data_IF_286924696719
#
_entry.id   IF_286924696719
#
_cell.length_a   1.000
_cell.length_b   1.000
_cell.length_c   1.000
_cell.angle_alpha   90.00
_cell.angle_beta   90.00
_cell.angle_gamma   90.00
#
_symmetry.space_group_name_H-M   'P 1'
#
loop_
_entity.id
_entity.type
_entity.pdbx_description
1 polymer ?
#
# COMPACT_ATOMS: atom_id res chain seq x y z
N UNK A 1 5.34 -1.99 -16.47
CA UNK A 1 4.65 -0.47 -15.73
C UNK A 1 5.08 0.71 -17.00
N UNK A 2 4.51 1.71 -16.71
CA UNK A 2 4.62 2.86 -17.83
C UNK A 2 5.28 3.74 -17.27
N UNK A 3 6.93 4.43 -16.47
CA UNK A 3 7.19 5.17 -15.85
C UNK A 3 8.84 5.88 -16.93
N UNK A 4 7.89 7.04 -18.58
CA UNK A 4 8.82 7.47 -18.85
C UNK A 4 9.41 8.42 -18.50
N UNK A 5 11.01 8.68 -19.14
CA UNK A 5 11.33 9.55 -18.80
C UNK A 5 11.26 11.06 -19.67
N UNK A 6 11.12 12.08 -18.69
CA UNK A 6 10.74 13.54 -19.57
C UNK A 6 11.63 14.14 -18.91
N UNK A 7 12.10 14.79 -20.77
CA UNK A 7 12.90 16.46 -21.07
C UNK A 7 12.60 17.20 -21.16
N UNK A 8 12.95 18.21 -20.30
CA UNK A 8 11.75 19.93 -20.94
C UNK A 8 13.48 20.59 -21.00
N UNK A 9 13.07 20.90 -22.43
CA UNK A 9 14.39 21.98 -23.34
C UNK A 9 13.55 23.27 -23.44
N UNK A 10 13.79 24.44 -23.07
CA UNK A 10 13.28 25.69 -23.27
C UNK A 10 11.92 26.15 -23.18
N UNK A 11 11.05 25.42 -23.11
CA UNK A 11 9.74 25.22 -22.63
C UNK A 11 9.40 26.12 -21.77
N UNK A 12 8.55 27.34 -22.58
CA UNK A 12 7.64 28.39 -22.33
C UNK A 12 6.84 27.85 -21.46
N UNK A 13 6.49 28.78 -20.05
CA UNK A 13 5.58 28.88 -19.46
C UNK A 13 5.04 30.03 -19.51
N UNK A 14 3.30 30.61 -20.17
CA UNK A 14 2.58 32.09 -19.32
C UNK A 14 2.15 31.64 -18.28
N UNK A 15 2.80 33.01 -17.55
CA UNK A 15 1.91 33.61 -16.19
C UNK A 15 0.60 32.78 -16.21
N UNK A 16 -0.33 33.02 -16.86
CA UNK A 16 -1.48 32.34 -16.28
C UNK A 16 -1.21 30.69 -16.50
N UNK A 17 -0.24 30.11 -17.01
CA UNK A 17 -0.60 28.78 -16.60
C UNK A 17 0.64 28.05 -15.27
N UNK A 18 0.84 29.13 -14.58
CA UNK A 18 1.76 28.81 -13.36
C UNK A 18 0.46 28.96 -12.15
N UNK A 19 0.74 27.69 -11.19
CA UNK A 19 -0.12 27.27 -10.50
C UNK A 19 0.76 27.72 -9.24
N UNK A 20 -0.18 28.93 -8.38
CA UNK A 20 0.25 29.61 -7.39
C UNK A 20 1.40 30.63 -7.85
N UNK A 21 1.92 31.46 -6.75
CA UNK A 21 2.71 32.06 -6.65
C UNK A 21 4.14 31.84 -7.10
N UNK A 22 4.49 30.69 -7.93
CA UNK A 22 5.55 30.06 -8.65
C UNK A 22 6.52 29.65 -7.76
N UNK A 23 6.46 30.23 -6.18
CA UNK A 23 7.49 29.57 -5.47
C UNK A 23 6.28 28.98 -3.99
N UNK A 24 5.39 28.40 -4.34
CA UNK A 24 4.45 27.53 -3.25
C UNK A 24 4.82 26.02 -3.51
N UNK A 25 5.78 25.41 -4.83
CA UNK A 25 5.03 24.30 -5.53
C UNK A 25 5.69 23.28 -4.16
N UNK A 26 6.66 23.00 -3.52
CA UNK A 26 6.60 22.13 -2.96
C UNK A 26 5.47 22.56 -1.62
N UNK A 27 4.95 22.94 -1.48
CA UNK A 27 4.06 23.47 0.03
C UNK A 27 2.30 22.56 -0.85
N UNK A 28 2.21 22.18 -2.25
CA UNK A 28 1.66 21.79 -2.88
C UNK A 28 1.71 19.93 -3.39
N UNK A 29 2.69 20.33 -3.99
CA UNK A 29 3.17 18.40 -3.72
C UNK A 29 3.41 17.49 -2.01
N UNK A 30 3.53 18.84 -0.58
CA UNK A 30 3.48 18.12 0.46
C UNK A 30 2.20 17.54 0.89
N UNK A 31 1.52 18.92 -0.15
CA UNK A 31 -0.64 18.27 0.40
C UNK A 31 -0.92 17.20 -0.23
N UNK A 32 -0.43 16.91 -1.70
CA UNK A 32 -0.36 15.88 -2.76
C UNK A 32 0.07 14.77 -2.39
N UNK A 33 1.05 14.22 -1.82
CA UNK A 33 1.76 13.38 -0.93
C UNK A 33 0.95 12.92 0.17
N UNK A 34 0.40 13.29 1.36
CA UNK A 34 -0.23 12.97 1.92
C UNK A 34 -1.94 12.13 1.56
N UNK A 35 -2.40 12.85 0.38
CA UNK A 35 -3.90 12.17 -0.43
C UNK A 35 -3.39 11.07 -0.63
N UNK A 36 -1.83 10.99 -1.65
CA UNK A 36 -1.54 9.79 -2.80
C UNK A 36 -0.89 8.64 -1.32
N UNK A 37 -0.44 8.68 -0.72
CA UNK A 37 -0.36 8.17 0.72
C UNK A 37 -1.54 7.27 1.14
N UNK A 38 -2.31 7.66 1.59
CA UNK A 38 -3.79 7.63 1.77
C UNK A 38 -4.25 6.57 0.89
N UNK A 39 -4.58 7.40 -1.01
CA UNK A 39 -5.08 6.32 -1.63
C UNK A 39 -4.56 5.58 -2.23
N UNK A 40 -3.03 5.09 -1.93
CA UNK A 40 -2.39 3.55 -2.29
C UNK A 40 -2.25 3.08 -0.76
N UNK A 41 -2.75 3.61 0.17
CA UNK A 41 -3.18 2.76 1.41
C UNK A 41 -4.57 1.80 1.19
N UNK A 42 -5.57 2.85 0.75
CA UNK A 42 -6.77 2.08 0.53
C UNK A 42 -6.79 0.82 -0.91
N UNK A 43 -5.96 1.34 -1.81
CA UNK A 43 -5.72 0.01 -2.82
C UNK A 43 -5.02 -0.81 -2.21
N UNK A 44 -3.84 -0.83 -1.54
CA UNK A 44 -3.32 -1.99 -1.39
C UNK A 44 -4.34 -3.26 -0.48
N UNK A 45 -5.56 -2.63 0.43
CA UNK A 45 -6.16 -3.38 1.01
C UNK A 45 -7.41 -3.99 0.07
N UNK A 46 -7.36 -2.87 -0.99
CA UNK A 46 -8.60 -4.05 -2.35
C UNK A 46 -8.02 -5.41 -2.55
N UNK A 47 -6.60 -4.67 -3.35
CA UNK A 47 -5.89 -5.99 -3.63
C UNK A 47 -5.45 -7.29 -2.62
N UNK A 48 -5.04 -6.81 -1.23
CA UNK A 48 -5.23 -8.03 -0.34
C UNK A 48 -6.19 -8.69 0.12
N UNK A 49 -7.27 -8.07 0.23
CA UNK A 49 -8.97 -8.50 -0.18
C UNK A 49 -8.98 -9.84 -1.27
N UNK A 50 -8.75 -9.12 -2.27
CA UNK A 50 -8.79 -9.87 -3.63
C UNK A 50 -8.00 -11.02 -3.65
N UNK A 51 -6.45 -10.71 -3.31
CA UNK A 51 -5.81 -12.06 -3.07
C UNK A 51 -6.15 -12.63 -2.02
N UNK A 52 -6.54 -13.41 -1.09
CA UNK A 52 -7.39 -13.70 0.13
C UNK A 52 -7.98 -14.37 -0.20
N UNK A 53 -9.31 -13.56 -1.16
CA UNK A 53 -10.55 -14.55 -1.59
C UNK A 53 -10.05 -15.41 -2.69
N UNK A 54 -9.33 -14.94 -3.68
CA UNK A 54 -9.11 -15.88 -4.65
C UNK A 54 -8.64 -17.10 -4.02
N UNK A 55 -7.46 -16.96 -3.07
CA UNK A 55 -6.23 -18.43 -2.69
C UNK A 55 -7.13 -19.04 -1.49
N UNK A 56 -8.40 -18.51 -1.01
CA UNK A 56 -9.33 -18.97 0.06
C UNK A 56 -9.92 -19.69 -0.66
N UNK A 57 -10.77 -19.36 -1.85
CA UNK A 57 -11.20 -20.45 -3.27
C UNK A 57 -10.30 -21.71 -3.56
N UNK A 58 -9.15 -21.15 -4.40
CA UNK A 58 -8.65 -21.92 -4.88
C UNK A 58 -8.32 -23.49 -3.77
N UNK A 59 -7.89 -22.62 -2.22
CA UNK A 59 -7.42 -23.52 -1.67
C UNK A 59 -8.35 -24.87 -1.39
N UNK A 60 -9.48 -24.23 -0.88
CA UNK A 60 -10.63 -24.95 -0.42
C UNK A 60 -11.21 -25.75 -1.66
N UNK A 61 -10.94 -25.56 -3.01
CA UNK A 61 -11.41 -26.56 -4.21
C UNK A 61 -9.89 -27.34 -4.70
N UNK A 62 -8.96 -27.50 -3.95
CA UNK A 62 -7.95 -28.13 -4.49
C UNK A 62 -7.93 -29.47 -3.74
N UNK A 63 -7.45 -30.42 -4.34
CA UNK A 63 -7.33 -31.61 -3.29
C UNK A 63 -5.72 -31.90 -3.88
N UNK A 64 -5.48 -32.71 -2.82
CA UNK A 64 -3.60 -33.11 -2.13
C UNK A 64 -3.58 -34.28 -1.50
N UNK A 65 -2.91 -35.11 -1.84
CA UNK A 65 -3.06 -36.34 -1.09
C UNK A 65 -4.12 -36.62 -0.20
N UNK A 66 -5.37 -36.39 -1.26
CA UNK A 66 -6.33 -37.26 -0.22
C UNK A 66 -7.48 -36.23 0.76
N UNK A 67 -6.95 -35.20 0.33
CA UNK A 67 -7.29 -34.07 1.88
C UNK A 67 -7.61 -32.17 0.82
N UNK A 68 -8.24 -31.47 0.78
CA UNK A 68 -8.34 -30.24 0.38
C UNK A 68 -7.30 -29.47 1.35
N UNK A 69 -6.63 -28.81 0.26
CA UNK A 69 -5.15 -28.31 0.38
C UNK A 69 -5.83 -27.02 1.55
N UNK A 70 -6.76 -26.38 1.62
CA UNK A 70 -7.25 -25.59 3.37
C UNK A 70 -7.00 -26.12 4.26
N UNK A 71 -7.05 -27.64 4.30
CA UNK A 71 -6.99 -28.39 5.25
C UNK A 71 -5.62 -28.65 6.23
N UNK A 72 -4.34 -27.94 5.01
CA UNK A 72 -3.12 -27.92 5.47
C UNK A 72 -2.84 -27.07 6.80
N UNK A 73 -2.19 -27.54 8.11
CA UNK A 73 -1.81 -25.95 8.65
C UNK A 73 -0.78 -25.25 8.19
N UNK A 74 0.23 -25.57 7.52
CA UNK A 74 0.43 -24.06 6.70
C UNK A 74 0.11 -23.53 5.54
N UNK A 75 -1.24 -23.62 5.14
CA UNK A 75 -2.06 -22.97 4.22
C UNK A 75 -2.86 -22.29 5.13
N UNK A 76 -3.29 -23.05 6.79
CA UNK A 76 -3.93 -22.33 7.44
C UNK A 76 -3.41 -21.44 8.09
N UNK A 77 -1.74 -21.24 8.28
CA UNK A 77 -1.26 -19.93 8.81
C UNK A 77 -1.17 -19.21 7.69
N UNK A 78 -0.67 -19.04 6.42
CA UNK A 78 -0.87 -17.98 5.41
C UNK A 78 -2.32 -17.61 5.51
N UNK A 79 -3.20 -17.98 5.42
CA UNK A 79 -4.34 -17.39 5.53
C UNK A 79 -5.04 -16.29 6.68
N UNK A 80 -4.72 -17.00 7.80
CA UNK A 80 -4.91 -16.81 9.07
C UNK A 80 -4.02 -15.21 8.99
N UNK A 81 -2.78 -15.29 9.19
CA UNK A 81 -2.04 -13.82 9.21
C UNK A 81 -1.92 -13.04 8.08
N UNK A 82 -2.48 -13.53 6.92
CA UNK A 82 -3.00 -12.46 5.82
C UNK A 82 -4.58 -11.54 6.44
N UNK A 83 -5.29 -12.94 6.51
CA UNK A 83 -6.37 -11.84 7.10
C UNK A 83 -6.06 -10.96 8.33
N UNK A 84 -5.01 -11.28 10.06
CA UNK A 84 -5.10 -10.49 10.57
C UNK A 84 -4.37 -9.29 9.98
N UNK A 85 -3.26 -8.92 9.25
CA UNK A 85 -2.69 -8.22 8.74
C UNK A 85 -3.05 -7.38 7.97
N UNK A 86 -4.42 -7.77 7.44
CA UNK A 86 -5.77 -7.16 6.44
C UNK A 86 -6.64 -6.04 7.29
N UNK A 87 -6.85 -7.17 8.43
CA UNK A 87 -7.66 -6.37 9.02
C UNK A 87 -7.47 -5.01 10.64
N UNK A 88 -6.01 -5.33 10.28
CA UNK A 88 -5.43 -4.33 10.89
C UNK A 88 -4.84 -3.50 10.23
N UNK A 89 -4.54 -3.35 9.11
CA UNK A 89 -4.78 -2.71 8.09
C UNK A 89 -5.39 -1.39 7.93
N UNK A 90 -7.19 -2.35 7.78
CA UNK A 90 -8.58 -1.78 7.62
C UNK A 90 -8.41 -0.65 8.66
N UNK A 91 -8.19 -1.22 9.71
CA UNK A 91 -8.32 -0.23 11.04
C UNK A 91 -7.58 1.47 10.74
N UNK A 92 -6.44 1.11 10.55
CA UNK A 92 -5.58 1.86 10.28
C UNK A 92 -5.77 2.98 9.23
N UNK A 93 -5.89 2.57 7.89
CA UNK A 93 -6.41 3.14 6.87
C UNK A 93 -8.15 3.92 7.48
N UNK A 94 -9.19 3.33 8.19
CA UNK A 94 -10.26 3.95 8.21
C UNK A 94 -9.57 5.41 9.15
N UNK A 95 -8.92 5.68 10.37
CA UNK A 95 -8.74 6.21 11.11
C UNK A 95 -8.09 7.28 10.58
N UNK A 96 -6.78 6.89 9.83
CA UNK A 96 -6.50 8.07 9.07
C UNK A 96 -7.30 9.13 8.06
N UNK A 97 -8.18 8.17 7.34
CA UNK A 97 -9.09 8.71 6.78
C UNK A 97 -9.74 9.80 7.19
N UNK A 98 -10.37 9.79 8.51
CA UNK A 98 -11.24 10.31 9.47
C UNK A 98 -11.00 11.04 9.61
N UNK A 99 -9.49 11.27 10.49
CA UNK A 99 -8.52 11.83 10.52
C UNK A 99 -8.30 13.13 9.02
N UNK A 100 -8.24 12.62 7.87
CA UNK A 100 -7.75 13.82 6.89
C UNK A 100 -9.38 14.25 6.91
N UNK A 101 -10.19 13.42 6.77
CA UNK A 101 -11.56 14.14 6.83
C UNK A 101 -12.17 15.54 7.78
N UNK A 102 -11.40 15.19 9.15
CA UNK A 102 -12.19 16.01 10.14
C UNK A 102 -11.32 17.57 10.17
N UNK A 103 -9.99 17.26 9.26
CA UNK A 103 -8.94 18.49 9.29
C UNK A 103 -8.03 18.42 10.33
N UNK A 104 -7.85 17.71 10.61
CA UNK A 104 -7.15 17.16 12.10
C UNK A 104 -5.40 17.77 11.92
N UNK A 105 -5.01 18.04 13.34
CA UNK A 105 -3.34 18.74 12.46
C UNK A 105 -2.37 17.88 11.36
N UNK A 106 -2.27 19.04 10.77
CA UNK A 106 -2.09 18.62 9.48
C UNK A 106 -0.48 17.91 9.61
N UNK A 107 0.56 18.04 10.90
CA UNK A 107 1.50 17.46 10.88
C UNK A 107 1.43 16.04 11.24
N UNK A 108 0.46 16.04 12.29
CA UNK A 108 0.17 14.96 12.73
C UNK A 108 -0.34 13.23 11.95
N UNK A 109 -1.06 14.46 11.03
CA UNK A 109 -2.16 13.58 9.57
C UNK A 109 -1.04 13.08 8.66
N UNK A 110 0.30 13.97 8.67
CA UNK A 110 1.40 13.83 7.49
C UNK A 110 1.76 12.02 8.37
N UNK A 111 2.74 12.21 9.43
CA UNK A 111 2.79 10.78 10.30
C UNK A 111 2.13 9.59 9.71
N UNK A 112 0.83 10.02 10.22
CA UNK A 112 0.00 8.88 10.20
C UNK A 112 -0.32 8.04 8.88
N UNK A 113 -0.38 9.43 7.59
CA UNK A 113 -0.29 8.54 6.17
C UNK A 113 0.80 7.65 6.14
N UNK A 114 2.10 8.76 6.54
CA UNK A 114 3.08 7.62 6.15
C UNK A 114 3.35 6.34 6.94
N UNK A 115 3.02 6.46 8.35
CA UNK A 115 2.36 4.95 8.79
C UNK A 115 1.40 4.39 8.07
N UNK A 116 0.43 4.64 7.56
CA UNK A 116 -0.62 3.73 6.59
C UNK A 116 0.20 3.56 5.57
N UNK A 117 0.36 4.15 4.70
CA UNK A 117 1.46 3.30 3.69
C UNK A 117 2.21 2.48 3.97
N UNK A 118 3.37 3.29 4.57
CA UNK A 118 3.77 1.86 5.06
C UNK A 118 3.68 0.37 5.42
N UNK A 119 3.07 1.00 6.12
CA UNK A 119 2.19 -0.72 6.46
C UNK A 119 1.35 -1.20 6.04
N UNK A 120 0.49 -0.48 4.93
CA UNK A 120 -0.28 -1.82 4.27
C UNK A 120 0.21 -2.07 2.84
N UNK A 121 1.32 -1.65 2.58
CA UNK A 121 2.61 -1.66 1.31
C UNK A 121 3.16 -2.57 1.51
N UNK A 122 4.02 -2.99 2.57
CA UNK A 122 4.31 -3.98 3.34
C UNK A 122 3.83 -5.18 3.59
N UNK A 123 2.63 -4.80 3.99
CA UNK A 123 1.21 -6.17 4.21
C UNK A 123 1.05 -6.69 2.93
N UNK A 124 0.83 -5.68 1.81
CA UNK A 124 0.05 -6.18 0.71
C UNK A 124 1.23 -6.72 -0.34
N UNK A 125 2.37 -6.67 -0.08
CA UNK A 125 3.62 -7.68 -0.46
C UNK A 125 3.54 -9.13 0.21
N UNK A 126 3.25 -9.06 1.58
CA UNK A 126 3.88 -10.73 2.63
C UNK A 126 2.26 -11.04 2.14
N UNK A 127 1.44 -10.80 1.82
CA UNK A 127 -0.11 -11.00 1.33
C UNK A 127 -0.32 -11.50 -0.04
N UNK A 128 0.57 -10.94 -0.97
CA UNK A 128 0.87 -11.38 -1.99
C UNK A 128 1.80 -12.78 -2.35
N UNK A 129 2.96 -12.75 -1.44
CA UNK A 129 3.78 -13.58 -1.64
C UNK A 129 3.14 -15.18 -0.91
N UNK A 130 2.42 -14.88 0.10
CA UNK A 130 1.78 -16.23 0.58
C UNK A 130 0.75 -16.61 -0.34
N UNK A 131 -0.54 -15.86 -0.79
CA UNK A 131 -1.16 -16.48 -1.63
C UNK A 131 -0.69 -16.72 -2.88
N UNK A 132 0.08 -16.44 -3.60
CA UNK A 132 1.01 -16.64 -4.57
C UNK A 132 1.68 -18.14 -4.72
N UNK A 133 2.27 -18.71 -3.13
CA UNK A 133 2.98 -19.73 -2.81
C UNK A 133 1.39 -21.11 -2.75
N UNK A 134 -0.15 -20.53 -1.90
CA UNK A 134 -0.98 -21.19 -1.76
C UNK A 134 -1.02 -21.55 -3.36
N UNK A 135 -1.21 -20.93 -4.48
CA UNK A 135 -1.44 -21.10 -5.30
C UNK A 135 -0.55 -22.02 -6.03
N UNK A 136 0.72 -22.01 -5.81
CA UNK A 136 1.44 -23.05 -6.27
C UNK A 136 1.65 -23.40 -8.08
N UNK A 137 2.18 -23.99 -8.39
CA UNK A 137 2.57 -23.82 -10.22
C UNK A 137 1.52 -23.34 -10.96
N UNK A 138 0.25 -23.08 -10.43
CA UNK A 138 -0.76 -22.42 -11.23
C UNK A 138 -0.66 -20.87 -10.69
N UNK A 139 0.32 -20.61 -9.63
CA UNK A 139 0.14 -18.93 -9.14
C UNK A 139 0.46 -18.84 -10.44
N UNK A 140 2.07 -19.38 -10.34
CA UNK A 140 3.20 -18.67 -11.86
C UNK A 140 3.09 -17.93 -13.18
N UNK A 141 1.43 -18.78 -13.66
CA UNK A 141 0.52 -18.33 -14.70
C UNK A 141 0.10 -16.80 -14.47
N UNK A 142 0.55 -16.00 -15.85
CA UNK A 142 -0.62 -15.52 -16.05
C UNK A 142 -1.94 -15.07 -16.15
N UNK A 143 -3.05 -16.18 -15.93
CA UNK A 143 -3.76 -16.32 -16.51
C UNK A 143 -4.95 -16.13 -15.17
N UNK A 144 -3.99 -15.86 -14.16
CA UNK A 144 -4.96 -15.48 -12.41
C UNK A 144 -4.37 -14.09 -11.70
N UNK A 145 -5.15 -13.87 -11.03
CA UNK A 145 -5.35 -12.38 -10.63
C UNK A 145 -4.20 -12.43 -9.03
N UNK A 146 -3.86 -13.39 -8.76
CA UNK A 146 -2.44 -13.47 -7.92
C UNK A 146 -1.20 -13.19 -8.30
N UNK A 147 -1.13 -13.55 -9.26
CA UNK A 147 0.13 -13.34 -10.55
C UNK A 147 0.59 -11.75 -10.80
N UNK A 148 -0.54 -11.67 -11.09
CA UNK A 148 -0.81 -9.98 -11.92
C UNK A 148 -0.50 -9.04 -10.58
N UNK A 149 -1.12 -9.19 -9.47
CA UNK A 149 -0.96 -8.21 -8.04
C UNK A 149 0.81 -8.47 -7.60
N UNK A 150 0.72 -9.87 -7.68
CA UNK A 150 2.33 -9.96 -7.09
C UNK A 150 3.61 -9.05 -7.36
N UNK A 151 3.23 -8.74 -8.79
CA UNK A 151 4.36 -8.06 -9.19
C UNK A 151 4.03 -6.19 -9.22
N UNK A 152 2.37 -6.33 -9.06
CA UNK A 152 1.61 -4.66 -9.53
C UNK A 152 2.00 -4.29 -8.09
N UNK A 153 2.07 -4.97 -6.89
CA UNK A 153 1.88 -4.46 -5.37
C UNK A 153 3.37 -4.00 -4.85
N UNK A 154 4.57 -4.63 -5.89
CA UNK A 154 5.97 -4.28 -5.58
C UNK A 154 5.85 -2.98 -5.71
N UNK A 155 5.80 -2.58 -6.50
CA UNK A 155 5.94 -0.84 -6.67
C UNK A 155 5.82 0.04 -5.77
N UNK A 156 4.68 -0.13 -5.21
CA UNK A 156 3.95 0.43 -3.87
C UNK A 156 4.72 1.15 -2.47
N UNK A 157 5.73 -0.02 -2.58
CA UNK A 157 6.74 0.19 -1.53
C UNK A 157 8.25 0.92 -1.99
N UNK A 158 8.32 2.05 -3.30
CA UNK A 158 8.87 2.48 -3.49
C UNK A 158 8.35 3.76 -3.99
N UNK A 159 7.65 4.27 -4.80
CA UNK A 159 7.01 5.18 -5.21
C UNK A 159 6.32 6.24 -4.42
N UNK A 160 5.98 7.62 -4.39
CA UNK A 160 5.36 8.24 -3.61
C UNK A 160 6.12 8.10 -1.95
N UNK A 161 7.50 8.09 -2.18
CA UNK A 161 8.72 7.86 -1.26
C UNK A 161 8.38 6.41 -0.66
N UNK A 162 9.76 6.17 -0.92
CA UNK A 162 9.70 4.72 -0.28
C UNK A 162 9.53 3.80 0.83
N UNK A 163 9.79 2.78 1.01
CA UNK A 163 9.72 2.20 2.52
C UNK A 163 10.27 2.85 3.84
N UNK A 164 11.52 3.25 3.05
CA UNK A 164 12.47 3.60 4.10
C UNK A 164 12.26 5.31 4.20
N UNK A 165 12.25 5.83 3.39
CA UNK A 165 11.80 7.40 3.32
C UNK A 165 10.36 7.75 4.22
N UNK A 166 9.69 6.54 4.00
CA UNK A 166 8.18 6.49 4.95
C UNK A 166 8.97 6.34 6.62
N UNK A 167 9.46 5.35 6.70
CA UNK A 167 10.38 5.27 8.65
C UNK A 167 11.32 6.17 9.00
N UNK A 168 11.62 6.97 7.80
CA UNK A 168 12.18 8.76 8.34
C UNK A 168 11.01 9.30 8.35
N UNK A 169 10.23 9.72 7.69
CA UNK A 169 9.33 10.74 7.98
C UNK A 169 8.46 10.21 9.73
N UNK A 170 8.65 9.41 9.91
CA UNK A 170 7.83 9.02 11.02
C UNK A 170 8.60 9.09 12.51
N UNK A 171 10.04 8.66 12.31
CA UNK A 171 10.68 8.99 13.06
C UNK A 171 11.26 9.74 13.42
N UNK A 172 11.35 11.11 12.79
CA UNK A 172 11.10 12.61 12.18
C UNK A 172 9.79 13.22 13.65
N UNK A 173 8.94 12.79 12.74
CA UNK A 173 8.10 13.02 13.89
C UNK A 173 7.98 12.44 15.10
N UNK A 174 8.49 11.41 15.20
CA UNK A 174 8.73 11.04 16.95
C UNK A 174 9.61 11.70 17.65
N UNK A 175 10.87 12.20 17.15
CA UNK A 175 11.40 12.88 17.70
C UNK A 175 11.18 14.37 18.07
N UNK A 176 10.28 15.14 17.14
CA UNK A 176 10.08 16.23 17.28
C UNK A 176 8.59 16.42 18.73
N UNK A 177 8.05 15.04 17.99
CA UNK A 177 6.27 15.37 19.07
C UNK A 177 6.52 14.70 20.41
N UNK A 178 7.09 13.64 20.48
CA UNK A 178 6.71 12.29 21.20
C UNK A 178 5.69 11.65 20.74
N UNK A 179 5.18 9.97 21.80
CA UNK A 179 4.42 9.63 21.34
C UNK A 179 2.81 9.98 21.26
N UNK A 180 3.06 10.87 21.82
CA UNK A 180 1.43 11.46 22.63
C UNK A 180 1.16 12.77 21.14
N UNK A 181 2.23 12.98 20.33
CA UNK A 181 1.83 13.87 19.22
C UNK A 181 1.53 13.55 17.93
N UNK A 182 1.90 12.02 17.91
CA UNK A 182 1.71 10.76 16.55
C UNK A 182 0.10 10.67 16.32
#
# INVERSE_FOLDING_TARGET
>A
SHHPTYRFEDVFVADKDVIGDGNSGMDYSRSWFRHERLTIAARMLGAASRMIEEATEWASNRDIQGEKLIDKQAIQFYLADSVTELWASKLMVYEAAEAHDNDDDLKSLHAKCSMVKLYTTEMANRVADRCLQIWGGRGYRRDNAVERFFREVRVDRIWEGSSEIQRMVIARALKKRGLKGM
#
